data_IF_510891196116
#
_entry.id   IF_510891196116
#
_cell.length_a   1.000
_cell.length_b   1.000
_cell.length_c   1.000
_cell.angle_alpha   90.00
_cell.angle_beta   90.00
_cell.angle_gamma   90.00
#
_symmetry.space_group_name_H-M   'P 1'
#
loop_
_entity.id
_entity.type
_entity.pdbx_description
1 polymer ?
#
# COMPACT_ATOMS: atom_id res chain seq x y z
N UNK A 1 -41.88 0.14 -55.50
CA UNK A 1 -40.55 0.00 -54.95
C UNK A 1 -39.98 0.21 -54.02
N UNK A 2 -39.99 0.65 -52.78
CA UNK A 2 -39.07 1.24 -51.42
C UNK A 2 -37.78 0.73 -51.40
N UNK A 3 -37.03 1.48 -51.84
CA UNK A 3 -35.43 0.78 -51.47
C UNK A 3 -35.61 0.63 -49.91
N UNK A 4 -35.12 -0.06 -49.05
CA UNK A 4 -34.61 0.00 -47.55
C UNK A 4 -33.33 -0.36 -47.62
N UNK A 5 -32.54 0.28 -47.94
CA UNK A 5 -31.12 0.51 -47.70
C UNK A 5 -30.40 0.28 -46.25
N UNK A 6 -29.26 0.40 -45.74
CA UNK A 6 -29.09 -0.57 -44.92
C UNK A 6 -28.33 0.14 -43.74
N UNK A 7 -29.06 0.89 -42.85
CA UNK A 7 -29.21 1.28 -41.89
C UNK A 7 -28.72 0.14 -40.47
N UNK A 8 -28.52 -1.49 -41.12
CA UNK A 8 -28.42 -2.40 -40.04
C UNK A 8 -27.26 -2.91 -40.35
N UNK A 9 -25.99 -2.22 -41.38
CA UNK A 9 -24.71 -2.68 -41.56
C UNK A 9 -23.76 -1.88 -40.81
N UNK A 10 -24.71 -0.79 -40.60
CA UNK A 10 -23.41 0.25 -39.77
C UNK A 10 -23.96 0.13 -38.50
N UNK A 11 -24.83 -0.15 -37.86
CA UNK A 11 -24.92 -0.27 -36.27
C UNK A 11 -24.07 -1.47 -35.43
N UNK A 12 -23.99 -2.62 -36.74
CA UNK A 12 -23.06 -3.84 -36.32
C UNK A 12 -21.66 -3.27 -36.54
N UNK A 13 -20.92 -2.69 -36.81
CA UNK A 13 -19.78 -2.42 -37.15
C UNK A 13 -19.01 -1.35 -35.72
N UNK A 14 -20.27 -0.88 -35.16
CA UNK A 14 -19.67 -0.30 -33.95
C UNK A 14 -19.77 -1.29 -32.65
N UNK A 15 -19.76 -1.84 -32.46
CA UNK A 15 -19.61 -3.22 -31.53
C UNK A 15 -18.31 -3.70 -31.11
N UNK A 16 -17.56 -3.92 -31.84
CA UNK A 16 -16.47 -4.21 -31.84
C UNK A 16 -14.74 -3.50 -31.22
N UNK A 17 -15.41 -2.39 -30.59
CA UNK A 17 -14.36 -1.38 -30.26
C UNK A 17 -14.05 -1.36 -28.46
N UNK A 18 -14.47 -2.43 -28.03
CA UNK A 18 -14.51 -2.15 -26.41
C UNK A 18 -13.17 -3.39 -26.64
N UNK A 19 -12.14 -2.18 -26.89
CA UNK A 19 -10.37 -2.58 -26.73
C UNK A 19 -10.43 -3.21 -25.31
N UNK A 20 -10.40 -4.51 -24.70
CA UNK A 20 -9.74 -4.62 -23.60
C UNK A 20 -8.37 -4.00 -23.59
N UNK A 21 -8.00 -2.96 -22.79
CA UNK A 21 -7.07 -2.44 -22.41
C UNK A 21 -6.27 -3.69 -21.31
N UNK A 22 -5.27 -4.32 -21.58
CA UNK A 22 -4.68 -5.54 -20.87
C UNK A 22 -3.99 -4.17 -19.92
N UNK A 23 -4.51 -3.91 -18.48
CA UNK A 23 -3.92 -3.87 -17.91
C UNK A 23 -2.40 -4.93 -17.17
N UNK A 24 -1.74 -5.08 -17.77
CA UNK A 24 -0.86 -5.81 -17.78
C UNK A 24 0.62 -5.31 -17.35
N UNK A 25 0.64 -4.72 -15.69
CA UNK A 25 1.65 -4.43 -15.24
C UNK A 25 1.90 -5.24 -15.17
N UNK A 26 3.42 -6.04 -15.13
CA UNK A 26 4.01 -7.21 -15.09
C UNK A 26 4.57 -6.85 -13.17
N UNK A 27 4.22 -7.91 -12.48
CA UNK A 27 4.87 -7.68 -11.40
C UNK A 27 5.51 -8.57 -10.92
N UNK A 28 6.54 -8.16 -11.04
CA UNK A 28 7.89 -9.03 -10.57
C UNK A 28 8.29 -8.75 -8.70
N UNK A 29 8.23 -10.51 -8.21
CA UNK A 29 8.27 -11.06 -6.99
C UNK A 29 10.18 -10.49 -6.45
N UNK A 30 10.32 -9.53 -5.67
CA UNK A 30 11.89 -9.34 -5.27
C UNK A 30 11.64 -9.94 -3.64
N UNK A 31 12.93 -10.84 -3.32
CA UNK A 31 13.04 -11.69 -2.09
C UNK A 31 13.83 -10.56 -0.92
N UNK A 32 13.97 -9.16 -1.33
CA UNK A 32 14.56 -8.50 -0.43
C UNK A 32 13.28 -7.94 0.45
N UNK A 33 13.94 -7.53 1.72
CA UNK A 33 12.85 -6.43 2.21
C UNK A 33 13.36 -4.78 1.96
N UNK A 34 12.03 -4.10 1.57
CA UNK A 34 12.06 -2.71 0.95
C UNK A 34 12.64 -2.18 2.36
N UNK A 35 13.79 -0.93 1.94
CA UNK A 35 14.64 -0.43 2.89
C UNK A 35 13.43 0.72 2.58
N UNK A 36 13.08 1.17 4.01
CA UNK A 36 12.25 2.45 3.96
C UNK A 36 13.06 3.33 5.03
N UNK A 37 12.53 4.93 4.83
CA UNK A 37 13.23 5.90 6.32
C UNK A 37 11.56 6.44 6.78
N UNK A 38 11.75 6.20 7.81
CA UNK A 38 11.73 6.01 8.78
C UNK A 38 12.22 4.57 8.99
N UNK A 39 13.04 3.74 9.40
CA UNK A 39 12.89 2.32 9.24
C UNK A 39 12.06 1.71 10.47
N UNK A 40 10.73 1.39 9.90
CA UNK A 40 9.45 0.72 10.59
C UNK A 40 9.59 -0.90 10.57
N UNK A 41 10.62 -1.27 10.08
CA UNK A 41 11.15 -3.19 9.79
C UNK A 41 11.01 -3.98 11.05
N UNK A 42 9.91 -4.87 11.50
CA UNK A 42 9.87 -5.43 13.13
C UNK A 42 10.17 -4.69 14.08
N UNK A 43 9.31 -3.68 13.79
CA UNK A 43 9.34 -3.05 15.16
C UNK A 43 8.05 -3.27 16.24
N UNK A 44 8.15 -2.71 17.44
CA UNK A 44 6.88 -3.15 17.68
C UNK A 44 6.42 -1.57 18.60
N UNK A 45 4.84 -1.48 18.13
CA UNK A 45 4.66 0.07 18.51
C UNK A 45 2.81 -0.30 19.21
N UNK A 46 3.07 0.63 19.84
CA UNK A 46 1.51 0.79 20.41
C UNK A 46 0.44 0.83 19.84
N UNK A 47 -0.65 0.54 19.90
CA UNK A 47 -2.00 0.64 19.50
C UNK A 47 -2.05 1.91 19.23
N UNK A 48 -2.07 2.47 20.24
CA UNK A 48 -2.10 4.21 19.63
C UNK A 48 -1.30 5.54 19.29
N UNK A 49 -0.44 4.44 18.93
CA UNK A 49 0.82 5.24 17.89
C UNK A 49 -0.12 6.23 16.40
N UNK A 50 0.32 7.50 16.57
CA UNK A 50 0.34 7.89 14.99
C UNK A 50 0.74 7.11 13.92
N UNK A 51 0.36 7.41 12.52
CA UNK A 51 0.56 7.01 11.73
C UNK A 51 1.91 7.32 11.33
N UNK A 52 2.89 5.75 10.98
CA UNK A 52 4.13 5.80 10.57
C UNK A 52 4.18 5.68 8.66
N UNK A 53 4.39 6.80 8.65
CA UNK A 53 4.96 7.71 7.48
C UNK A 53 6.06 7.66 7.21
N UNK A 54 6.22 6.95 6.09
CA UNK A 54 7.79 6.29 5.60
C UNK A 54 7.93 6.72 4.04
N UNK A 55 9.07 6.68 3.39
CA UNK A 55 9.64 7.01 2.03
C UNK A 55 10.34 5.55 1.77
N UNK A 56 10.03 5.09 0.86
CA UNK A 56 11.41 3.74 0.13
C UNK A 56 12.52 4.47 -0.09
N UNK A 57 13.45 3.74 0.62
CA UNK A 57 15.14 4.66 0.26
C UNK A 57 15.47 3.88 -1.27
N UNK A 58 14.54 3.40 -1.79
CA UNK A 58 15.09 2.78 -3.58
C UNK A 58 15.11 4.82 -4.23
N UNK A 59 15.80 3.85 -5.37
CA UNK A 59 16.20 4.70 -6.41
C UNK A 59 15.33 4.59 -7.56
N UNK A 60 14.95 5.78 -8.13
CA UNK A 60 14.85 5.89 -9.71
C UNK A 60 13.21 5.14 -9.63
N UNK A 61 11.87 5.14 -8.65
CA UNK A 61 10.71 4.80 -9.05
C UNK A 61 9.81 5.97 -9.21
N UNK A 62 8.56 5.74 -9.72
CA UNK A 62 7.94 6.77 -10.27
C UNK A 62 6.48 6.46 -9.31
N UNK A 63 6.24 5.32 -8.73
CA UNK A 63 5.20 5.12 -7.78
C UNK A 63 5.30 4.33 -6.89
N UNK A 64 4.63 4.42 -5.80
CA UNK A 64 4.76 3.44 -4.60
C UNK A 64 3.50 3.05 -4.56
N UNK A 65 2.88 1.42 -3.51
CA UNK A 65 1.92 0.94 -3.07
C UNK A 65 2.54 0.17 -1.89
N UNK A 66 1.69 0.63 -0.37
CA UNK A 66 2.01 -0.08 0.51
C UNK A 66 0.27 -0.87 1.04
N UNK A 67 0.73 -1.91 1.23
CA UNK A 67 -0.53 -2.84 1.69
C UNK A 67 -0.51 -2.83 2.89
N UNK A 68 -1.57 -2.66 3.95
CA UNK A 68 -1.51 -3.42 5.34
C UNK A 68 -2.19 -3.74 5.63
N UNK A 69 -2.09 -5.24 5.98
CA UNK A 69 -3.10 -6.01 6.48
C UNK A 69 -2.78 -6.56 7.75
N UNK A 70 -3.27 -7.34 8.47
CA UNK A 70 -3.88 -7.35 9.79
C UNK A 70 -4.46 -8.97 9.56
N UNK A 71 -4.37 -10.04 10.73
CA UNK A 71 -5.14 -11.40 11.05
C UNK A 71 -6.47 -11.25 11.43
N UNK A 72 -7.12 -9.54 11.45
CA UNK A 72 -7.99 -9.49 12.42
C UNK A 72 -8.05 -7.72 11.18
N UNK A 73 -9.77 -7.17 11.38
CA UNK A 73 -9.73 -6.06 10.50
C UNK A 73 -9.83 -6.14 8.37
N UNK A 74 -9.59 -4.83 8.07
CA UNK A 74 -9.63 -4.42 6.93
C UNK A 74 -8.34 -4.34 6.30
N UNK A 75 -8.27 -5.28 5.38
CA UNK A 75 -6.85 -4.62 4.54
C UNK A 75 -7.20 -3.31 3.59
N UNK A 76 -6.21 -2.36 4.00
CA UNK A 76 -6.01 -1.40 2.96
C UNK A 76 -5.16 -1.32 1.98
N UNK A 77 -5.06 -0.34 1.00
CA UNK A 77 -3.57 0.21 0.34
C UNK A 77 -3.38 1.86 0.27
N UNK A 78 -2.49 2.44 0.21
CA UNK A 78 -1.78 3.67 0.18
C UNK A 78 -1.14 3.16 -0.87
N UNK A 79 -1.41 4.42 -1.84
CA UNK A 79 -0.75 5.12 -2.97
C UNK A 79 0.04 6.45 -3.08
N UNK A 80 1.11 6.08 -3.39
CA UNK A 80 2.14 7.57 -3.33
C UNK A 80 3.03 7.65 -4.82
N UNK A 81 3.64 8.60 -4.46
CA UNK A 81 4.71 8.85 -5.67
C UNK A 81 6.29 9.22 -5.09
N UNK A 82 6.43 9.50 -4.17
CA UNK A 82 7.82 9.22 -3.38
C UNK A 82 7.67 9.15 -1.96
N UNK A 83 6.25 9.29 -1.25
CA UNK A 83 6.53 8.37 0.46
C UNK A 83 5.05 8.13 0.47
N UNK A 84 4.59 7.39 1.22
CA UNK A 84 3.22 6.56 1.69
C UNK A 84 2.96 7.52 2.65
N UNK A 85 1.52 7.91 3.15
CA UNK A 85 1.18 8.86 3.98
C UNK A 85 -0.23 7.60 4.09
N UNK A 86 -0.04 7.59 5.75
CA UNK A 86 -1.18 6.16 6.16
C UNK A 86 -2.50 7.50 6.67
N UNK A 87 -3.75 7.39 5.97
CA UNK A 87 -5.13 7.90 6.33
C UNK A 87 -4.71 7.41 8.09
N UNK A 88 -4.64 8.42 8.79
CA UNK A 88 -5.09 8.17 10.48
C UNK A 88 -6.65 7.33 10.85
N UNK A 89 -7.38 7.53 10.29
CA UNK A 89 -8.47 6.36 10.78
C UNK A 89 -8.49 5.09 10.67
N UNK A 90 -7.94 4.68 8.78
CA UNK A 90 -7.89 3.52 8.66
C UNK A 90 -6.41 2.14 9.61
N UNK A 91 -5.16 3.44 9.66
CA UNK A 91 -4.69 3.04 11.10
C UNK A 91 -4.94 2.78 12.28
N UNK A 92 -5.38 3.61 13.22
CA UNK A 92 -6.25 3.40 13.82
C UNK A 92 -6.74 2.13 14.11
N UNK A 93 -7.79 1.86 13.23
CA UNK A 93 -8.91 0.92 12.74
C UNK A 93 -8.00 -0.83 13.03
N UNK A 94 -7.38 -0.83 12.08
CA UNK A 94 -6.40 -1.49 11.64
C UNK A 94 -5.25 -2.23 13.00
N UNK A 95 -5.20 -0.98 13.29
CA UNK A 95 -4.19 -1.10 15.13
C UNK A 95 -4.69 -1.67 16.21
N UNK A 96 -5.63 -1.26 16.13
CA UNK A 96 -6.70 -1.81 17.43
C UNK A 96 -7.74 -2.97 17.07
N UNK A 97 -7.53 -3.59 15.91
CA UNK A 97 -8.06 -4.71 15.78
C UNK A 97 -6.94 -5.90 15.99
N UNK A 98 -5.85 -5.38 16.11
CA UNK A 98 -4.58 -6.47 15.73
C UNK A 98 -3.80 -5.84 17.47
N UNK A 99 -4.52 -5.59 18.29
CA UNK A 99 -3.65 -5.79 19.59
C UNK A 99 -3.16 -6.64 19.87
N UNK A 100 -1.51 -6.90 20.74
CA UNK A 100 -1.33 -7.95 20.71
C UNK A 100 -0.72 -9.41 19.74
N UNK A 101 -0.61 -8.67 18.65
CA UNK A 101 -0.79 -9.06 17.15
C UNK A 101 0.22 -8.31 16.32
N UNK A 102 0.44 -8.66 15.30
CA UNK A 102 1.32 -8.20 14.08
C UNK A 102 0.25 -7.85 12.88
N UNK A 103 0.42 -6.51 11.75
CA UNK A 103 0.05 -6.71 10.79
C UNK A 103 1.18 -6.83 10.15
N UNK A 104 1.29 -7.22 8.83
CA UNK A 104 2.08 -7.15 7.10
C UNK A 104 1.91 -5.83 6.63
N UNK A 105 3.30 -5.74 6.33
CA UNK A 105 3.20 -4.49 5.63
C UNK A 105 3.72 -4.82 4.11
N UNK A 106 3.36 -5.00 2.95
CA UNK A 106 3.64 -5.02 1.63
C UNK A 106 3.88 -4.25 0.95
N UNK A 107 5.13 -4.05 0.18
CA UNK A 107 5.78 -2.47 -0.40
C UNK A 107 5.88 -2.69 -2.07
N UNK A 108 5.09 -2.46 -2.87
CA UNK A 108 5.36 -2.46 -4.16
C UNK A 108 5.76 -1.27 -5.36
N UNK A 109 7.01 -1.24 -6.04
CA UNK A 109 7.39 0.08 -6.17
C UNK A 109 7.30 0.42 -7.96
N UNK A 110 6.70 0.77 -8.65
CA UNK A 110 7.18 0.82 -9.95
C UNK A 110 8.31 1.37 -10.33
N UNK A 111 9.31 0.83 -11.18
CA UNK A 111 10.16 1.26 -12.04
C UNK A 111 9.99 0.43 -13.20
N UNK A 112 10.34 1.32 -14.25
CA UNK A 112 10.43 1.14 -15.53
C UNK A 112 9.17 0.04 -16.03
N UNK A 113 7.81 0.92 -16.52
CA UNK A 113 6.93 0.05 -16.14
C UNK A 113 6.10 -0.87 -15.67
N UNK A 114 7.13 -1.80 -14.22
CA UNK A 114 7.26 -3.26 -13.76
C UNK A 114 7.25 -2.63 -12.50
N UNK A 115 5.83 -3.02 -12.06
CA UNK A 115 5.78 -3.05 -10.45
C UNK A 115 6.44 -4.35 -9.76
N UNK A 116 7.75 -3.99 -8.68
CA UNK A 116 8.42 -4.79 -7.96
C UNK A 116 7.31 -5.02 -6.69
N UNK A 117 7.25 -6.31 -6.64
CA UNK A 117 6.68 -6.52 -4.99
C UNK A 117 7.80 -6.68 -4.23
N UNK A 118 8.40 -6.04 -2.93
CA UNK A 118 8.75 -6.81 -2.16
C UNK A 118 8.46 -7.68 -1.34
N UNK A 119 9.35 -8.10 -0.39
CA UNK A 119 9.16 -9.26 0.63
C UNK A 119 8.43 -8.46 1.65
N UNK A 120 7.46 -9.37 2.55
CA UNK A 120 6.53 -8.54 3.44
C UNK A 120 7.19 -8.53 4.59
N UNK A 121 6.88 -7.41 5.12
CA UNK A 121 7.77 -7.11 6.67
C UNK A 121 6.14 -6.83 7.85
N UNK A 122 6.49 -7.79 9.10
CA UNK A 122 5.81 -7.56 9.69
C UNK A 122 6.05 -6.14 11.15
N UNK A 123 5.13 -5.10 11.21
CA UNK A 123 4.73 -4.37 12.65
C UNK A 123 4.20 -5.19 13.79
N UNK A 124 4.90 -5.42 14.85
CA UNK A 124 4.36 -5.90 15.85
C UNK A 124 3.39 -4.86 16.47
N UNK A 125 2.05 -5.23 17.48
CA UNK A 125 0.84 -4.39 18.10
C UNK A 125 0.91 -4.42 19.93
N UNK A 126 1.47 -3.77 20.55
CA UNK A 126 1.39 -4.06 22.13
C UNK A 126 0.05 -4.13 22.08
N UNK A 127 0.05 -5.13 23.33
CA UNK A 127 -1.29 -4.61 23.86
C UNK A 127 -1.54 -3.54 24.62
N UNK A 128 -0.32 -3.30 25.41
CA UNK A 128 -0.67 -2.28 26.38
C UNK A 128 -0.63 -0.72 24.97
N UNK A 129 -1.05 0.16 25.89
CA UNK A 129 -1.24 1.96 25.38
C UNK A 129 0.07 2.11 25.57
N UNK A 130 0.46 3.89 24.86
CA UNK A 130 1.37 4.26 25.51
C UNK A 130 0.94 4.98 27.05
N UNK A 131 2.00 5.04 27.48
CA UNK A 131 2.06 6.02 28.86
C UNK A 131 1.66 7.45 28.27
N UNK A 132 0.85 8.09 29.37
CA UNK A 132 0.14 9.44 29.28
C UNK A 132 1.52 10.26 29.65
N UNK A 133 2.72 9.85 29.99
CA UNK A 133 3.81 10.63 30.62
C UNK A 133 5.56 10.15 29.89
N UNK A 134 5.73 10.66 29.29
CA UNK A 134 7.15 10.17 28.65
C UNK A 134 8.38 10.90 29.45
N UNK A 135 9.24 10.13 30.49
CA UNK A 135 10.21 10.34 31.64
C UNK A 135 11.02 10.32 30.24
N UNK A 136 12.05 11.23 30.32
CA UNK A 136 13.24 11.18 30.12
C UNK A 136 14.55 11.84 30.54
N UNK A 137 15.43 11.23 30.56
CA UNK A 137 16.84 11.80 31.40
C UNK A 137 17.78 13.14 30.03
N UNK A 138 17.70 14.08 30.40
CA UNK A 138 18.64 14.99 29.27
C UNK A 138 20.04 14.82 30.25
N UNK A 139 21.12 14.34 29.08
CA UNK A 139 22.28 13.85 29.81
C UNK A 139 23.04 15.23 28.77
N UNK A 140 23.78 16.39 29.23
CA UNK A 140 24.31 16.83 29.18
C UNK A 140 26.12 16.66 28.61
N UNK A 141 26.37 17.05 27.32
CA UNK A 141 26.93 16.49 26.52
C UNK A 141 28.54 16.69 27.62
#
# INVERSE_FOLDING_TARGET
MKRIFPVSLILISLLHLTGCIPNTSTQVPSTAIPEIFPDYTYVTVPSTIAPLNFTPQDTFYTAVIAEFSGTRGNLFRVKGRKNITIPKNKWTELLNANKGDSISVTLKILKEDKWIQHTSFPIYISEHPIDHGLVYRLIAP
#
